data_IF_053539926786
#
_entry.id   IF_053539926786
#
_cell.length_a   1.000
_cell.length_b   1.000
_cell.length_c   1.000
_cell.angle_alpha   90.00
_cell.angle_beta   90.00
_cell.angle_gamma   90.00
#
_symmetry.space_group_name_H-M   'P 1'
#
loop_
_entity.id
_entity.type
_entity.pdbx_description
1 polymer ?
#
# COMPACT_ATOMS: atom_id res chain seq x y z
N UNK A 1 -40.10 -10.71 -3.86
CA UNK A 1 -40.10 -10.85 -4.19
C UNK A 1 -39.46 -9.93 -4.24
N UNK A 2 -39.61 -9.88 -3.98
CA UNK A 2 -39.13 -9.59 -4.43
C UNK A 2 -38.03 -9.60 -5.09
N UNK A 3 -38.02 -9.33 -5.33
CA UNK A 3 -37.03 -9.73 -5.58
C UNK A 3 -36.51 -9.65 -5.73
N UNK A 4 -36.70 -9.60 -6.01
CA UNK A 4 -36.20 -9.84 -6.96
C UNK A 4 -35.83 -9.17 -7.04
N UNK A 5 -35.72 -9.02 -6.88
CA UNK A 5 -35.00 -9.31 -7.48
C UNK A 5 -34.56 -8.60 -8.35
N UNK A 6 -34.70 -8.48 -8.23
CA UNK A 6 -34.41 -8.69 -9.15
C UNK A 6 -33.32 -8.83 -9.31
N UNK A 7 -32.95 -9.06 -9.13
CA UNK A 7 -32.02 -9.29 -10.10
C UNK A 7 -30.66 -8.47 -9.85
N UNK A 8 -30.64 -7.43 -10.03
CA UNK A 8 -29.70 -6.24 -9.38
C UNK A 8 -29.42 -5.98 -8.40
N UNK A 9 -28.76 -6.69 -7.75
CA UNK A 9 -28.15 -6.39 -6.15
C UNK A 9 -26.86 -5.33 -6.41
N UNK A 10 -26.55 -4.53 -6.07
CA UNK A 10 -25.10 -3.09 -5.19
C UNK A 10 -24.32 -3.90 -4.96
N UNK A 11 -23.20 -4.54 -5.83
CA UNK A 11 -22.14 -5.26 -5.06
C UNK A 11 -21.19 -4.41 -3.73
N UNK A 12 -21.38 -4.94 -2.68
CA UNK A 12 -20.82 -4.41 -1.28
C UNK A 12 -19.46 -4.12 -1.47
N UNK A 13 -19.29 -3.07 -1.02
CA UNK A 13 -17.90 -2.13 -1.06
C UNK A 13 -16.77 -3.05 -0.33
N UNK A 14 -15.62 -2.68 -0.35
CA UNK A 14 -14.87 -3.65 -0.52
C UNK A 14 -14.25 -3.36 1.62
N UNK A 15 -14.88 -2.60 1.91
CA UNK A 15 -15.12 -1.91 3.35
C UNK A 15 -16.46 -2.32 4.16
N UNK A 16 -17.19 -2.67 3.49
CA UNK A 16 -18.51 -3.38 3.63
C UNK A 16 -18.26 -5.09 3.45
N UNK A 17 -17.80 -5.43 2.92
CA UNK A 17 -16.69 -7.38 2.49
C UNK A 17 -16.48 -7.53 4.21
N UNK A 18 -15.39 -6.81 4.24
CA UNK A 18 -14.66 -6.71 5.09
C UNK A 18 -15.23 -7.35 6.49
N UNK A 19 -15.59 -5.49 6.63
CA UNK A 19 -16.76 -5.93 8.02
C UNK A 19 -17.18 -6.63 8.84
N UNK A 20 -18.10 -7.67 7.43
CA UNK A 20 -19.13 -9.07 7.52
C UNK A 20 -17.96 -9.80 7.99
N UNK A 21 -17.23 -10.11 6.71
CA UNK A 21 -16.22 -11.25 7.81
C UNK A 21 -15.53 -10.97 9.11
N UNK A 22 -15.12 -9.81 9.14
CA UNK A 22 -14.90 -9.87 10.73
C UNK A 22 -16.33 -10.34 11.72
N UNK A 23 -16.92 -9.90 11.71
CA UNK A 23 -18.17 -9.98 12.13
C UNK A 23 -18.44 -11.60 12.36
N UNK A 24 -18.13 -12.00 10.82
CA UNK A 24 -18.13 -13.73 11.11
C UNK A 24 -16.78 -14.35 11.81
N UNK A 25 -15.91 -13.49 12.42
CA UNK A 25 -14.76 -14.02 12.70
C UNK A 25 -13.46 -15.19 11.75
N UNK A 26 -13.69 -14.74 10.23
CA UNK A 26 -12.89 -14.83 9.29
C UNK A 26 -11.32 -14.77 9.55
N UNK A 27 -10.95 -15.84 10.02
CA UNK A 27 -9.32 -16.01 10.26
C UNK A 27 -8.35 -14.94 9.48
N UNK A 28 -8.57 -14.83 8.33
CA UNK A 28 -7.92 -14.21 7.03
C UNK A 28 -8.14 -13.03 7.55
N UNK A 29 -8.94 -12.93 7.54
CA UNK A 29 -9.60 -11.08 7.36
C UNK A 29 -9.07 -10.31 9.17
N UNK A 30 -8.99 -11.26 9.89
CA UNK A 30 -8.90 -10.92 11.24
C UNK A 30 -7.06 -10.84 11.25
N UNK A 31 -6.43 -11.76 10.74
CA UNK A 31 -5.18 -11.51 10.61
C UNK A 31 -4.41 -10.06 9.63
N UNK A 32 -5.46 -10.01 8.84
CA UNK A 32 -4.82 -8.57 7.95
C UNK A 32 -5.27 -7.50 8.34
N UNK A 33 -5.99 -7.43 9.47
CA UNK A 33 -6.83 -6.04 10.43
C UNK A 33 -5.50 -5.97 11.04
N UNK A 34 -5.06 -7.24 12.13
CA UNK A 34 -4.18 -6.92 12.79
C UNK A 34 -2.66 -6.47 12.36
N UNK A 35 -2.34 -7.90 11.46
CA UNK A 35 -1.24 -7.14 10.46
C UNK A 35 -0.87 -5.43 10.01
N UNK A 36 -2.16 -4.93 9.56
CA UNK A 36 -1.88 -3.72 9.37
C UNK A 36 -1.76 -2.56 10.75
N UNK A 37 -3.14 -3.18 11.49
CA UNK A 37 -2.63 -1.96 12.24
C UNK A 37 -1.49 -2.09 13.30
N UNK A 38 -0.61 -3.57 13.11
CA UNK A 38 0.86 -2.81 13.72
C UNK A 38 1.36 -2.56 13.32
N UNK A 39 1.39 -1.84 12.34
CA UNK A 39 2.31 -1.20 11.50
C UNK A 39 2.16 0.68 11.68
N UNK A 40 0.71 1.00 12.57
CA UNK A 40 0.39 1.87 13.20
C UNK A 40 -0.73 2.72 12.34
N UNK A 41 -0.79 1.94 10.82
CA UNK A 41 -1.97 2.13 10.08
C UNK A 41 -3.47 1.31 10.62
N UNK A 42 -4.52 2.50 9.73
CA UNK A 42 -5.86 1.61 10.16
C UNK A 42 -6.25 1.35 8.66
N UNK A 43 -7.37 0.32 8.59
CA UNK A 43 -8.21 0.29 7.72
C UNK A 43 -9.39 0.83 7.60
N UNK A 44 -9.82 1.85 7.31
CA UNK A 44 -10.98 2.98 6.79
C UNK A 44 -12.50 1.80 6.01
N UNK A 45 -13.24 1.64 7.02
CA UNK A 45 -13.82 0.74 5.96
C UNK A 45 -14.95 1.77 5.10
N UNK A 46 -15.20 2.85 5.55
CA UNK A 46 -15.74 3.80 5.33
C UNK A 46 -15.36 4.52 3.85
N UNK A 47 -15.25 4.96 2.97
CA UNK A 47 -14.54 5.69 2.18
C UNK A 47 -13.74 6.70 1.80
N UNK A 48 -13.69 7.19 3.34
CA UNK A 48 -12.82 8.51 3.47
C UNK A 48 -11.67 8.83 3.41
N UNK A 49 -10.75 9.41 2.73
CA UNK A 49 -9.54 9.74 3.19
C UNK A 49 -9.03 10.14 4.45
N UNK A 50 -8.03 10.37 5.56
CA UNK A 50 -7.69 10.87 6.55
C UNK A 50 -6.39 9.86 7.15
N UNK A 51 -5.46 10.94 7.52
CA UNK A 51 -4.16 10.62 7.93
C UNK A 51 -4.65 8.89 8.94
N UNK A 52 -3.14 8.77 8.79
CA UNK A 52 -2.96 6.71 9.01
C UNK A 52 -3.91 6.11 8.22
N UNK A 53 -4.82 6.20 7.68
CA UNK A 53 -6.00 5.49 7.20
C UNK A 53 -6.04 4.83 5.52
N UNK A 54 -6.01 3.52 5.35
CA UNK A 54 -6.16 2.89 4.37
C UNK A 54 -7.49 2.48 3.65
N UNK A 55 -8.11 3.16 2.58
CA UNK A 55 -9.04 3.19 2.30
C UNK A 55 -8.89 2.32 1.07
N UNK A 56 -8.18 2.05 0.48
CA UNK A 56 -7.98 1.02 -1.00
C UNK A 56 -7.47 -0.35 -0.35
N UNK A 57 -9.02 -1.09 0.64
CA UNK A 57 -8.83 -2.23 1.27
C UNK A 57 -8.64 -3.77 0.00
N UNK A 58 -9.03 -3.46 -0.94
CA UNK A 58 -9.47 -4.41 -2.17
C UNK A 58 -7.78 -4.86 -1.88
N UNK A 59 -7.05 -3.57 -2.44
CA UNK A 59 -5.61 -3.95 -3.47
C UNK A 59 -4.41 -4.40 -2.09
N UNK A 60 -5.08 -3.68 -0.39
CA UNK A 60 -4.52 -3.98 0.67
C UNK A 60 -4.55 -5.33 0.94
N UNK A 61 -5.30 -6.21 0.86
CA UNK A 61 -5.66 -7.44 1.22
C UNK A 61 -5.31 -8.32 -0.18
N UNK A 62 -5.08 -8.09 -1.18
CA UNK A 62 -4.58 -8.66 -2.20
C UNK A 62 -3.31 -8.36 -2.02
N UNK A 63 -2.97 -7.71 -1.69
CA UNK A 63 -1.07 -7.18 -1.32
C UNK A 63 -0.96 -8.44 -0.27
N UNK A 64 -1.11 -8.54 0.87
CA UNK A 64 -1.41 -9.41 1.80
C UNK A 64 -0.96 -10.46 1.87
N UNK A 65 -2.00 -10.64 1.00
CA UNK A 65 -2.23 -12.52 0.61
C UNK A 65 -1.22 -12.81 -0.69
N UNK A 66 -0.50 -11.90 -1.25
CA UNK A 66 0.21 -11.84 -2.48
C UNK A 66 1.71 -12.37 -1.96
N UNK A 67 2.05 -11.61 -0.78
CA UNK A 67 3.64 -11.53 -0.35
C UNK A 67 3.36 -11.74 0.96
N UNK A 68 2.17 -12.01 1.81
CA UNK A 68 2.75 -12.56 3.31
C UNK A 68 2.88 -11.44 4.51
N UNK A 69 2.53 -11.66 5.29
CA UNK A 69 2.42 -10.66 6.31
C UNK A 69 3.63 -9.77 6.87
N UNK A 70 4.53 -10.65 6.71
CA UNK A 70 5.67 -9.91 7.03
C UNK A 70 6.29 -8.87 5.95
N UNK A 71 6.24 -9.28 4.78
CA UNK A 71 6.61 -8.67 3.80
C UNK A 71 5.78 -7.44 3.70
N UNK A 72 4.32 -7.45 3.97
CA UNK A 72 3.31 -6.40 4.16
C UNK A 72 3.08 -5.82 5.27
N UNK A 73 3.30 -6.24 6.37
CA UNK A 73 4.13 -5.21 7.45
C UNK A 73 5.45 -4.24 7.08
N UNK A 74 6.53 -4.98 6.60
CA UNK A 74 7.82 -3.76 6.58
C UNK A 74 7.35 -3.08 5.12
N UNK A 75 6.42 -3.31 4.56
CA UNK A 75 6.24 -2.26 3.33
C UNK A 75 5.28 -1.05 3.99
N UNK A 76 4.02 -1.29 4.92
CA UNK A 76 3.42 -0.85 5.50
C UNK A 76 4.10 0.01 6.49
N UNK A 77 4.61 -0.41 7.15
CA UNK A 77 5.88 0.60 7.74
C UNK A 77 6.94 1.62 7.17
N UNK A 78 7.02 1.40 6.29
CA UNK A 78 8.06 1.98 5.27
C UNK A 78 7.30 3.44 5.02
N UNK A 79 5.96 3.31 4.51
CA UNK A 79 5.00 4.21 3.76
C UNK A 79 4.53 4.84 5.34
N UNK A 80 4.86 3.83 6.69
CA UNK A 80 3.22 4.72 7.99
C UNK A 80 4.99 5.80 8.35
N UNK A 81 6.26 5.75 8.43
CA UNK A 81 7.33 6.04 8.83
C UNK A 81 7.63 7.14 7.72
N UNK A 82 7.73 7.31 6.43
CA UNK A 82 8.23 7.71 5.23
C UNK A 82 7.66 8.66 5.49
N UNK A 83 6.19 9.01 4.99
CA UNK A 83 5.40 10.07 4.63
C UNK A 83 4.30 10.23 6.12
N UNK A 84 4.54 9.43 6.93
CA UNK A 84 4.31 9.97 7.88
C UNK A 84 2.38 10.10 8.17
N UNK A 85 1.76 9.06 7.89
CA UNK A 85 0.41 9.09 7.88
C UNK A 85 -0.39 10.12 6.54
N UNK A 86 0.35 10.67 5.90
CA UNK A 86 -0.15 11.51 4.87
C UNK A 86 -1.05 10.63 4.02
N UNK A 87 -2.46 11.12 4.08
CA UNK A 87 -3.31 10.53 3.49
C UNK A 87 -3.28 9.97 1.87
N UNK A 88 -2.58 11.23 1.25
CA UNK A 88 -1.83 10.62 -0.21
C UNK A 88 -0.68 9.71 -0.57
N UNK A 89 -0.03 9.23 0.14
CA UNK A 89 0.87 8.14 0.42
C UNK A 89 0.10 7.01 0.57
N UNK A 90 -1.12 6.70 1.11
CA UNK A 90 -1.73 5.66 1.07
C UNK A 90 -2.40 5.49 -0.23
N UNK A 91 -2.77 5.98 -1.16
CA UNK A 91 -3.69 5.27 -2.39
C UNK A 91 -3.07 4.38 -2.69
N UNK A 92 -3.70 3.65 -3.55
CA UNK A 92 -3.12 2.55 -3.89
C UNK A 92 -1.97 1.94 -4.82
N UNK A 93 -1.88 2.94 -5.46
CA UNK A 93 -0.60 2.89 -6.41
C UNK A 93 0.41 2.51 -5.70
N UNK A 94 0.60 4.17 -5.15
CA UNK A 94 1.64 3.95 -3.95
C UNK A 94 2.13 2.34 -3.12
N UNK A 95 0.94 2.10 -2.69
CA UNK A 95 0.74 0.71 -1.74
C UNK A 95 1.87 -0.26 -2.14
N UNK A 96 1.15 -0.50 -3.48
CA UNK A 96 1.47 -1.66 -4.48
C UNK A 96 3.15 -1.15 -4.83
N UNK A 97 3.58 -0.13 -5.37
CA UNK A 97 4.55 0.08 -5.88
C UNK A 97 5.57 -0.34 -4.24
N UNK A 98 5.51 0.31 -2.84
CA UNK A 98 6.15 -0.02 -1.94
C UNK A 98 6.21 -1.53 -1.44
N UNK A 99 5.32 -2.44 -1.53
CA UNK A 99 5.32 -3.65 -1.33
C UNK A 99 6.40 -4.37 -2.06
N UNK A 100 6.14 -3.91 -4.36
CA UNK A 100 6.85 -4.63 -4.72
C UNK A 100 8.56 -3.94 -4.49
N UNK A 101 8.78 -2.43 -4.17
CA UNK A 101 9.87 -2.55 -3.90
C UNK A 101 10.47 -2.97 -2.46
N UNK A 102 9.93 -3.20 -1.77
CA UNK A 102 10.30 -3.70 -0.65
C UNK A 102 10.59 -5.62 -1.05
N UNK A 103 9.48 -6.35 -2.11
CA UNK A 103 9.88 -7.62 -2.24
C UNK A 103 11.29 -7.77 -2.90
N UNK A 104 11.41 -6.23 -3.80
CA UNK A 104 12.87 -6.97 -4.95
C UNK A 104 13.80 -6.09 -3.80
N UNK A 105 14.16 -5.79 -3.17
CA UNK A 105 14.91 -5.10 -2.33
C UNK A 105 15.44 -5.61 -1.26
N UNK A 106 14.52 -6.46 -0.62
CA UNK A 106 14.83 -7.03 0.86
C UNK A 106 15.94 -7.62 1.27
N UNK A 107 16.17 -6.64 2.72
CA UNK A 107 17.60 -6.73 2.80
C UNK A 107 18.47 -6.02 2.00
N UNK A 108 18.70 -5.38 1.04
CA UNK A 108 19.68 -4.31 0.58
C UNK A 108 19.34 -3.05 0.32
N UNK A 109 18.31 -2.41 0.93
CA UNK A 109 18.37 -0.83 0.83
C UNK A 109 18.40 -1.17 2.55
N UNK A 110 18.18 0.00 3.05
CA UNK A 110 18.50 0.71 4.28
C UNK A 110 17.39 1.36 4.59
N UNK A 111 16.43 1.07 5.58
CA UNK A 111 15.29 1.54 5.68
C UNK A 111 15.31 2.89 6.40
N UNK A 112 16.25 3.36 7.58
CA UNK A 112 16.08 4.56 7.82
C UNK A 112 16.65 5.31 6.59
N UNK A 113 17.52 5.21 5.72
CA UNK A 113 17.78 6.25 4.36
C UNK A 113 16.21 6.30 3.42
N UNK A 114 15.91 5.04 3.06
CA UNK A 114 14.39 5.09 2.85
C UNK A 114 13.07 5.89 3.21
N UNK A 115 13.20 6.07 4.52
CA UNK A 115 12.43 7.02 5.54
C UNK A 115 12.46 8.14 5.33
N UNK A 116 14.02 8.61 5.73
CA UNK A 116 14.37 9.79 5.47
C UNK A 116 14.77 10.62 3.64
N UNK A 117 14.79 9.77 2.83
CA UNK A 117 14.36 10.10 1.22
C UNK A 117 13.31 10.33 0.87
N UNK A 118 12.17 9.62 1.37
CA UNK A 118 10.78 9.75 1.57
C UNK A 118 10.41 11.16 1.89
N UNK A 119 10.92 11.54 2.89
CA UNK A 119 10.89 12.92 3.80
C UNK A 119 11.13 14.30 2.62
N UNK A 120 11.80 13.76 1.84
CA UNK A 120 12.30 15.02 0.82
C UNK A 120 11.61 14.96 0.12
N UNK A 121 10.15 14.50 -0.68
CA UNK A 121 9.24 14.03 -1.92
C UNK A 121 7.78 14.22 -1.49
N UNK A 122 6.96 14.91 -1.92
CA UNK A 122 5.32 15.03 -1.80
C UNK A 122 4.95 13.95 -2.22
N UNK A 123 3.75 12.70 -1.68
CA UNK A 123 3.67 11.84 -2.30
C UNK A 123 2.96 11.81 -3.92
N UNK A 124 2.20 13.62 -4.05
CA UNK A 124 1.79 13.57 -5.00
C UNK A 124 2.58 14.20 -6.26
N UNK A 125 4.04 13.79 -6.04
CA UNK A 125 5.05 13.71 -7.03
C UNK A 125 5.66 12.96 -7.44
N UNK A 126 5.11 11.51 -6.53
CA UNK A 126 4.83 10.23 -7.56
C UNK A 126 3.94 9.95 -8.30
N UNK A 127 2.80 10.58 -8.23
CA UNK A 127 1.31 10.03 -8.26
C UNK A 127 1.17 11.23 -9.88
N UNK A 128 2.37 12.07 -10.38
CA UNK A 128 1.78 12.63 -11.24
C UNK A 128 3.44 12.15 -12.25
N UNK A 129 4.53 12.30 -11.80
CA UNK A 129 5.44 11.32 -12.56
C UNK A 129 4.62 10.25 -13.01
N UNK A 130 4.28 9.21 -12.00
CA UNK A 130 3.74 8.12 -13.12
C UNK A 130 3.35 7.96 -13.93
N UNK A 131 2.41 9.26 -14.62
CA UNK A 131 1.81 9.40 -16.22
C UNK A 131 3.23 9.76 -16.94
N UNK A 132 4.41 9.87 -16.63
CA UNK A 132 5.13 9.52 -17.85
C UNK A 132 6.15 8.22 -18.21
N UNK A 133 5.87 7.14 -16.85
CA UNK A 133 6.15 5.93 -17.26
C UNK A 133 5.60 4.82 -17.59
N UNK A 134 6.05 3.73 -18.35
CA UNK A 134 5.60 2.83 -18.52
C UNK A 134 5.44 1.71 -17.84
N UNK A 135 4.79 0.59 -17.90
CA UNK A 135 4.58 -0.78 -17.19
C UNK A 135 2.89 -0.67 -16.48
N UNK A 136 3.60 -1.82 -15.37
CA UNK A 136 2.24 -2.03 -14.39
C UNK A 136 2.59 -0.95 -13.70
N UNK A 137 1.10 -0.38 -13.06
CA UNK A 137 1.24 0.39 -11.62
C UNK A 137 2.07 0.13 -10.60
N UNK A 138 1.99 -1.49 -10.38
CA UNK A 138 3.76 -1.59 -9.27
C UNK A 138 4.28 -1.40 -9.74
N UNK A 139 4.79 -1.80 -10.92
CA UNK A 139 6.34 -1.36 -11.22
C UNK A 139 6.49 0.06 -11.41
N UNK A 140 5.48 1.22 -12.05
CA UNK A 140 6.28 2.44 -11.91
C UNK A 140 6.19 2.84 -10.77
N UNK A 141 5.49 2.90 -9.74
CA UNK A 141 5.34 3.39 -8.24
C UNK A 141 6.92 3.00 -7.78
N UNK A 142 6.87 1.58 -7.85
CA UNK A 142 8.62 1.25 -7.40
C UNK A 142 9.35 1.88 -8.04
N UNK A 143 9.53 2.25 -8.83
CA UNK A 143 10.83 2.51 -9.97
C UNK A 143 10.73 4.32 -9.50
N UNK A 144 9.41 4.98 -9.20
CA UNK A 144 9.94 6.48 -8.05
C UNK A 144 10.07 6.26 -7.07
N UNK A 145 9.64 5.11 -6.19
CA UNK A 145 10.36 4.66 -5.09
C UNK A 145 11.49 4.63 -5.06
N UNK A 146 12.32 3.82 -6.06
CA UNK A 146 13.50 3.91 -6.29
C UNK A 146 14.48 4.70 -6.38
N UNK A 147 14.04 5.69 -7.86
CA UNK A 147 14.69 6.77 -8.01
C UNK A 147 14.84 8.03 -6.55
N UNK A 148 13.58 7.92 -5.78
CA UNK A 148 13.57 8.29 -4.78
C UNK A 148 14.48 7.96 -3.58
N UNK A 149 14.65 6.91 -3.35
CA UNK A 149 15.71 5.72 -2.90
C UNK A 149 17.14 6.39 -2.90
N UNK A 150 17.14 6.26 -4.17
CA UNK A 150 18.75 6.22 -4.78
C UNK A 150 19.26 7.86 -4.72
N UNK A 151 18.32 9.17 -5.09
CA UNK A 151 18.70 10.19 -5.37
C UNK A 151 19.52 10.34 -5.86
N UNK A 152 20.66 11.36 -5.99
CA UNK A 152 21.58 11.79 -6.62
C UNK A 152 22.94 10.70 -6.44
N UNK A 153 22.99 9.94 -5.00
CA UNK A 153 23.73 9.39 -4.59
C UNK A 153 24.50 8.02 -5.46
N UNK A 154 25.69 7.95 -5.24
CA UNK A 154 26.24 6.35 -6.41
C UNK A 154 26.55 6.04 -5.41
N UNK A 155 26.59 5.92 -3.91
CA UNK A 155 27.16 4.92 -2.73
C UNK A 155 25.93 3.91 -2.54
N UNK A 156 25.01 4.28 -2.57
CA UNK A 156 23.74 3.71 -1.64
C UNK A 156 22.87 3.15 -3.40
N UNK A 157 23.07 3.46 -4.56
CA UNK A 157 22.26 3.71 -5.53
C UNK A 157 22.32 1.85 -5.68
N UNK A 158 21.16 1.45 -5.99
CA UNK A 158 20.20 0.27 -5.86
C UNK A 158 19.99 -0.54 -7.29
N UNK A 159 20.44 -0.97 -7.87
CA UNK A 159 20.13 -1.58 -9.29
C UNK A 159 18.69 -1.59 -9.70
N UNK A 160 18.32 -1.00 -10.99
CA UNK A 160 16.69 -1.70 -11.20
C UNK A 160 16.72 -3.35 -11.51
N UNK A 161 15.13 -3.47 -10.83
CA UNK A 161 14.70 -4.79 -10.94
C UNK A 161 13.54 -4.97 -11.06
N UNK A 162 12.86 -5.84 -12.22
CA UNK A 162 12.29 -6.24 -12.32
C UNK A 162 10.87 -7.78 -12.01
#
# INVERSE_FOLDING_TARGET
LFSRQTGVSTPLTAGAELRAALVGKDPESLAFVKATESTGLQLGLDSYRAPWKIICIRTAFKEYKAYGADLYKEALTMLAKGWEGDPDSLRSGILQGMVRFVALYQGEYDPERLVKRLHTVHPMTLVNDEKSLSGTVSYKYMMLILRTYNGASRRFNLPIKQ
#
